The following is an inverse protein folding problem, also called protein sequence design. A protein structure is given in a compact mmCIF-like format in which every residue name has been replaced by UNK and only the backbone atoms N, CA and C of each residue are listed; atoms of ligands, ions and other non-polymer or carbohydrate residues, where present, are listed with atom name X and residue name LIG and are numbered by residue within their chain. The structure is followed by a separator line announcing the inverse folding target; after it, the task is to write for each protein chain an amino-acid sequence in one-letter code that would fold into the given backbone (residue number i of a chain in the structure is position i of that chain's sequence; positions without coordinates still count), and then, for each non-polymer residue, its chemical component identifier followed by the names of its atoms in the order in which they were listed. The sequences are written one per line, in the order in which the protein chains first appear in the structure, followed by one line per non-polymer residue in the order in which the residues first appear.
data_IF_871476065275
#
_entry.id   IF_871476065275
#
_cell.length_a   1.000
_cell.length_b   1.000
_cell.length_c   1.000
_cell.angle_alpha   90.00
_cell.angle_beta   90.00
_cell.angle_gamma   90.00
#
_symmetry.space_group_name_H-M   'P 1'
#
loop_
_entity.id
_entity.type
_entity.pdbx_description
1 polymer ?
#
# COMPACT_ATOMS: atom_id res chain seq x y z
N UNK A 1 -8.96 -14.88 -30.58
CA UNK A 1 -8.27 -15.59 -31.72
C UNK A 1 -7.08 -14.54 -32.16
N UNK A 2 -5.88 -14.98 -31.21
CA UNK A 2 -4.63 -14.57 -31.33
C UNK A 2 -4.49 -14.78 -32.78
N UNK A 3 -3.83 -13.94 -33.70
CA UNK A 3 -3.78 -13.88 -35.30
C UNK A 3 -1.64 -13.93 -35.04
N UNK A 4 -1.73 -14.74 -35.99
CA UNK A 4 0.07 -14.91 -35.14
C UNK A 4 0.48 -14.03 -35.93
N UNK A 5 1.50 -13.35 -35.50
CA UNK A 5 1.87 -11.90 -36.32
C UNK A 5 3.51 -13.04 -37.24
N UNK A 6 3.64 -12.74 -37.89
CA UNK A 6 5.09 -13.09 -38.79
C UNK A 6 5.83 -12.13 -39.21
N UNK A 7 6.40 -11.89 -37.94
CA UNK A 7 7.99 -11.00 -37.75
C UNK A 7 8.77 -11.75 -38.91
N UNK A 8 9.62 -10.85 -39.49
CA UNK A 8 10.54 -11.07 -40.00
C UNK A 8 11.83 -11.32 -39.41
N UNK A 9 12.69 -12.44 -39.25
CA UNK A 9 13.49 -12.57 -38.80
C UNK A 9 14.92 -11.90 -39.44
N UNK A 10 16.09 -10.84 -38.83
CA UNK A 10 16.92 -10.39 -39.49
C UNK A 10 17.75 -11.10 -39.43
N UNK A 11 18.94 -11.11 -40.40
CA UNK A 11 20.08 -12.05 -40.41
C UNK A 11 21.06 -11.74 -39.32
N UNK A 12 21.21 -10.58 -38.58
CA UNK A 12 21.65 -10.38 -37.31
C UNK A 12 21.16 -11.28 -36.29
N UNK A 13 20.19 -11.23 -36.13
CA UNK A 13 19.31 -12.20 -35.03
C UNK A 13 19.44 -13.85 -35.29
N UNK A 14 19.64 -14.03 -36.66
CA UNK A 14 19.62 -15.39 -36.81
C UNK A 14 21.58 -15.61 -36.74
N UNK A 15 22.15 -15.11 -37.06
CA UNK A 15 23.80 -15.06 -36.75
C UNK A 15 23.72 -15.13 -35.26
N UNK A 16 23.57 -14.19 -34.49
CA UNK A 16 23.29 -14.35 -32.86
C UNK A 16 22.90 -15.78 -32.37
N UNK A 17 22.04 -16.65 -32.96
CA UNK A 17 21.46 -17.89 -32.77
C UNK A 17 21.91 -19.04 -33.00
N UNK A 18 22.63 -18.64 -34.27
CA UNK A 18 23.49 -20.02 -34.72
C UNK A 18 25.12 -19.50 -34.14
N UNK A 19 25.62 -18.65 -33.85
CA UNK A 19 26.79 -18.40 -32.45
C UNK A 19 26.84 -18.68 -31.49
N UNK A 20 24.99 -18.97 -30.76
CA UNK A 20 24.95 -19.49 -29.58
C UNK A 20 24.75 -21.09 -29.41
N UNK A 21 24.22 -21.32 -30.13
CA UNK A 21 24.20 -22.71 -30.81
C UNK A 21 25.79 -23.09 -30.88
N UNK A 22 26.06 -23.06 -31.53
CA UNK A 22 27.71 -23.05 -31.53
C UNK A 22 28.78 -23.45 -30.58
N UNK A 23 28.45 -22.33 -29.63
CA UNK A 23 28.65 -22.00 -27.88
C UNK A 23 28.29 -22.61 -27.05
N UNK A 24 27.17 -23.80 -27.26
CA UNK A 24 26.42 -24.66 -27.04
C UNK A 24 25.37 -23.97 -25.68
N UNK A 25 25.26 -22.69 -25.89
CA UNK A 25 23.72 -21.48 -25.04
C UNK A 25 23.24 -21.50 -25.85
N UNK A 26 21.63 -21.18 -25.68
CA UNK A 26 21.01 -20.97 -26.19
C UNK A 26 20.83 -19.60 -26.44
N UNK A 27 20.31 -19.16 -27.74
CA UNK A 27 20.43 -17.09 -27.76
C UNK A 27 19.21 -16.96 -26.59
N UNK A 28 19.10 -15.93 -25.74
CA UNK A 28 18.12 -15.46 -24.88
C UNK A 28 17.42 -13.99 -25.24
N UNK A 29 16.03 -14.27 -25.55
CA UNK A 29 15.36 -13.02 -25.42
C UNK A 29 14.97 -12.30 -24.38
N UNK A 30 15.62 -11.14 -24.18
CA UNK A 30 15.47 -10.31 -23.12
C UNK A 30 14.76 -9.00 -23.02
N UNK A 31 14.13 -8.44 -24.05
CA UNK A 31 13.68 -7.29 -23.91
C UNK A 31 12.82 -7.15 -25.35
N UNK A 32 11.13 -6.35 -25.32
CA UNK A 32 10.62 -6.27 -26.72
C UNK A 32 11.11 -4.67 -26.35
N UNK A 33 11.18 -4.40 -27.69
CA UNK A 33 10.83 -2.85 -28.24
C UNK A 33 9.85 -2.36 -28.99
N UNK A 34 9.32 -1.29 -28.69
CA UNK A 34 8.22 -0.57 -29.68
C UNK A 34 8.49 0.71 -30.13
N UNK A 35 7.85 1.16 -31.92
CA UNK A 35 8.21 1.86 -32.12
C UNK A 35 7.04 2.20 -33.03
N UNK A 36 6.87 4.08 -33.54
CA UNK A 36 5.66 4.33 -34.39
C UNK A 36 6.00 4.34 -35.74
N UNK A 37 6.82 4.06 -36.07
CA UNK A 37 6.73 3.69 -37.96
C UNK A 37 6.45 2.39 -38.11
N UNK A 38 5.58 2.61 -39.34
CA UNK A 38 5.18 1.77 -40.43
C UNK A 38 5.74 1.69 -41.70
N UNK A 39 6.09 0.04 -41.76
CA UNK A 39 7.09 -0.05 -43.05
C UNK A 39 6.73 -1.53 -43.56
N UNK A 40 7.26 -1.56 -44.56
CA UNK A 40 7.52 -3.55 -44.99
C UNK A 40 9.11 -3.82 -44.05
N UNK A 41 9.13 -4.52 -43.08
CA UNK A 41 10.01 -4.74 -41.91
C UNK A 41 11.09 -5.69 -43.10
N UNK A 42 12.75 -5.35 -43.21
CA UNK A 42 13.52 -5.57 -44.05
C UNK A 42 14.70 -6.71 -42.88
N UNK A 43 14.90 -8.13 -43.58
CA UNK A 43 16.03 -8.92 -43.00
C UNK A 43 17.30 -8.50 -42.22
N UNK A 44 18.07 -7.14 -43.28
CA UNK A 44 18.66 -6.75 -42.89
C UNK A 44 18.96 -5.89 -41.91
N UNK A 45 17.84 -5.28 -41.20
CA UNK A 45 17.83 -4.48 -39.69
C UNK A 45 18.26 -4.82 -38.91
N UNK A 46 19.37 -3.60 -38.15
CA UNK A 46 19.74 -4.09 -36.88
C UNK A 46 19.23 -3.55 -35.59
N UNK A 47 18.37 -2.51 -36.11
CA UNK A 47 17.40 -1.80 -34.88
C UNK A 47 16.09 -1.35 -36.25
N UNK A 48 15.18 -0.62 -34.85
CA UNK A 48 14.01 -0.21 -35.61
C UNK A 48 14.04 0.86 -35.95
N UNK A 49 13.34 1.62 -36.52
CA UNK A 49 13.44 2.83 -37.58
C UNK A 49 12.85 4.22 -36.84
N UNK A 50 11.87 3.91 -35.83
CA UNK A 50 11.73 4.89 -34.40
C UNK A 50 11.34 4.13 -33.30
N UNK A 51 12.04 3.56 -32.76
CA UNK A 51 12.40 3.06 -31.43
C UNK A 51 11.53 4.47 -30.52
N UNK A 52 10.73 3.98 -29.58
CA UNK A 52 9.90 4.80 -28.75
C UNK A 52 9.96 3.89 -27.65
N UNK A 53 10.17 3.09 -27.04
CA UNK A 53 10.16 2.81 -25.66
C UNK A 53 10.65 1.14 -25.90
N UNK A 54 11.33 0.46 -24.79
CA UNK A 54 12.03 -0.94 -24.40
C UNK A 54 10.66 -1.44 -23.30
N UNK A 55 11.22 -2.65 -23.36
CA UNK A 55 10.18 -3.02 -21.97
C UNK A 55 10.64 -4.24 -22.20
N UNK A 56 11.07 -5.04 -20.88
CA UNK A 56 11.27 -6.17 -20.22
C UNK A 56 10.40 -7.52 -20.79
N UNK A 57 10.72 -8.70 -21.01
CA UNK A 57 10.17 -9.31 -21.46
C UNK A 57 9.39 -10.32 -20.31
N UNK A 58 8.29 -10.51 -19.99
CA UNK A 58 7.64 -10.70 -18.43
C UNK A 58 7.17 -12.10 -18.45
N UNK A 59 7.04 -12.53 -19.42
CA UNK A 59 7.06 -14.43 -19.54
C UNK A 59 7.78 -14.61 -20.90
N UNK A 60 7.70 -16.45 -21.33
CA UNK A 60 7.19 -16.78 -22.44
C UNK A 60 7.24 -18.16 -22.62
N UNK A 61 6.90 -19.08 -23.05
CA UNK A 61 6.43 -20.52 -23.20
C UNK A 61 6.68 -20.98 -24.77
N UNK A 62 7.35 -22.25 -24.53
CA UNK A 62 7.63 -22.60 -25.97
C UNK A 62 6.70 -23.54 -26.22
N UNK A 63 5.98 -23.22 -27.42
CA UNK A 63 5.00 -24.03 -28.17
C UNK A 63 5.59 -24.90 -29.29
N UNK A 64 6.01 -26.23 -29.12
CA UNK A 64 6.30 -27.04 -29.77
C UNK A 64 8.12 -26.84 -29.96
N UNK A 65 8.32 -27.09 -31.51
CA UNK A 65 9.81 -27.16 -31.74
C UNK A 65 10.21 -25.63 -32.16
N UNK A 66 9.39 -25.06 -32.84
CA UNK A 66 9.71 -23.88 -33.68
C UNK A 66 8.47 -22.65 -33.29
N UNK A 67 7.91 -22.83 -32.56
CA UNK A 67 7.17 -21.61 -31.79
C UNK A 67 7.20 -21.15 -30.60
N UNK A 68 7.46 -19.81 -30.64
CA UNK A 68 8.00 -19.16 -29.42
C UNK A 68 6.48 -18.54 -28.39
N UNK A 69 5.78 -18.90 -27.95
CA UNK A 69 4.79 -17.62 -26.94
C UNK A 69 5.30 -16.78 -25.90
N UNK A 70 5.38 -15.33 -26.46
CA UNK A 70 6.21 -14.33 -25.33
C UNK A 70 5.36 -13.42 -24.73
N UNK A 71 5.37 -12.84 -23.66
CA UNK A 71 4.49 -12.15 -23.08
C UNK A 71 5.16 -10.98 -22.62
N UNK A 72 4.75 -9.77 -22.93
CA UNK A 72 5.81 -8.29 -22.33
C UNK A 72 4.91 -7.45 -21.78
N UNK A 73 5.05 -6.63 -20.51
CA UNK A 73 3.76 -5.76 -20.09
C UNK A 73 4.89 -4.59 -20.63
N UNK A 74 4.07 -3.86 -21.61
CA UNK A 74 3.81 -2.24 -22.22
C UNK A 74 3.71 -1.33 -21.37
N UNK A 75 4.52 -0.62 -19.83
CA UNK A 75 3.94 -0.20 -18.89
C UNK A 75 4.70 1.48 -19.03
N UNK A 76 4.02 2.50 -18.39
CA UNK A 76 4.60 3.96 -18.27
C UNK A 76 3.84 4.69 -19.67
N UNK A 77 3.82 6.09 -18.91
CA UNK A 77 2.91 7.19 -19.51
C UNK A 77 2.95 7.41 -21.10
N UNK A 78 3.54 7.04 -21.42
CA UNK A 78 3.28 7.24 -22.65
C UNK A 78 2.89 6.69 -24.08
N UNK A 79 1.62 7.83 -24.48
CA UNK A 79 0.48 7.39 -25.46
C UNK A 79 1.14 7.32 -26.57
N UNK A 80 0.72 5.96 -27.51
CA UNK A 80 1.95 5.73 -28.93
C UNK A 80 0.92 4.81 -29.55
N UNK A 81 0.40 4.83 -30.93
CA UNK A 81 0.25 3.69 -31.82
C UNK A 81 1.96 2.78 -31.95
N UNK A 82 1.31 1.53 -31.76
CA UNK A 82 2.39 0.51 -31.66
C UNK A 82 2.34 0.28 -33.58
N UNK A 83 3.62 0.44 -34.35
CA UNK A 83 3.73 0.17 -35.74
C UNK A 83 4.62 -0.61 -36.19
N UNK A 84 5.42 -0.38 -34.77
CA UNK A 84 7.08 -1.78 -35.68
C UNK A 84 6.93 -2.85 -33.83
N UNK A 85 7.15 -3.06 -33.69
CA UNK A 85 8.16 -4.60 -32.97
C UNK A 85 9.00 -4.66 -32.87
N UNK A 86 10.02 -5.05 -31.94
CA UNK A 86 11.22 -5.61 -32.00
C UNK A 86 11.55 -6.89 -31.20
N UNK A 87 12.41 -7.43 -31.34
CA UNK A 87 12.71 -8.19 -30.05
C UNK A 87 13.86 -8.29 -29.92
N UNK A 88 14.78 -8.19 -28.84
CA UNK A 88 16.04 -8.12 -28.61
C UNK A 88 16.82 -9.42 -27.80
N UNK A 89 17.46 -9.44 -28.40
CA UNK A 89 18.56 -10.64 -27.48
C UNK A 89 19.12 -9.76 -26.00
N UNK A 90 19.56 -10.92 -25.69
CA UNK A 90 20.54 -10.38 -23.97
C UNK A 90 21.43 -9.79 -24.86
N UNK A 91 22.54 -10.18 -25.76
CA UNK A 91 23.44 -9.24 -26.02
C UNK A 91 22.97 -7.97 -26.94
N UNK A 92 21.78 -7.23 -27.19
CA UNK A 92 20.81 -6.20 -27.95
C UNK A 92 21.17 -6.36 -29.29
N UNK A 93 21.20 -7.56 -29.73
CA UNK A 93 21.16 -8.06 -31.25
C UNK A 93 19.71 -7.75 -31.28
N UNK A 94 18.86 -7.39 -32.42
CA UNK A 94 17.54 -7.61 -32.87
C UNK A 94 17.43 -8.93 -33.67
N UNK A 95 16.81 -9.69 -33.15
CA UNK A 95 16.14 -10.79 -33.48
C UNK A 95 15.22 -11.40 -34.27
N UNK A 96 14.21 -10.35 -34.60
CA UNK A 96 13.07 -10.38 -35.52
C UNK A 96 11.95 -8.93 -35.28
N UNK A 97 11.82 -8.51 -35.84
CA UNK A 97 10.85 -7.25 -36.27
C UNK A 97 9.96 -7.53 -37.37
N UNK A 98 8.78 -7.01 -36.55
CA UNK A 98 7.40 -6.73 -36.87
C UNK A 98 7.07 -5.26 -37.28
N UNK A 99 6.34 -5.06 -38.96
CA UNK A 99 5.92 -3.93 -38.91
C UNK A 99 5.09 -3.65 -40.33
N UNK A 100 3.95 -3.14 -39.83
CA UNK A 100 3.52 -2.81 -41.11
C UNK A 100 3.43 -1.39 -41.68
N UNK A 101 3.04 -1.12 -43.20
CA UNK A 101 2.68 -0.25 -43.69
C UNK A 101 1.88 1.10 -43.34
N UNK A 102 0.64 0.31 -43.11
CA UNK A 102 -0.84 1.11 -43.39
C UNK A 102 -1.27 0.73 -42.02
N UNK A 103 -0.84 -0.79 -41.03
CA UNK A 103 -1.69 -1.07 -39.96
C UNK A 103 -1.12 -0.69 -38.80
N UNK A 104 -2.00 -0.10 -37.49
CA UNK A 104 -1.24 -0.38 -36.26
C UNK A 104 -1.75 -1.55 -35.77
N UNK A 105 -0.59 -2.20 -34.94
CA UNK A 105 -0.58 -3.46 -34.36
C UNK A 105 -1.56 -3.04 -32.74
N UNK A 106 -1.62 -2.32 -31.98
CA UNK A 106 -2.31 -1.76 -30.82
C UNK A 106 -2.04 -0.51 -30.43
N UNK A 107 -3.07 0.26 -30.16
CA UNK A 107 -2.97 1.81 -29.42
C UNK A 107 -2.59 1.49 -27.91
N UNK A 108 -1.56 2.13 -26.98
CA UNK A 108 -1.14 2.21 -25.71
C UNK A 108 -1.58 3.42 -25.54
N UNK A 109 -2.40 3.12 -24.11
CA UNK A 109 -2.69 4.75 -23.42
C UNK A 109 -1.74 4.88 -22.52
N UNK A 110 -1.67 6.11 -22.61
CA UNK A 110 -0.87 6.59 -21.10
C UNK A 110 -1.49 6.28 -19.77
N UNK A 111 -0.20 5.57 -19.07
CA UNK A 111 -0.54 4.93 -17.89
C UNK A 111 -1.64 3.96 -17.51
N UNK A 112 -1.54 3.13 -18.54
CA UNK A 112 -2.47 1.61 -18.92
C UNK A 112 -1.13 0.85 -19.33
N UNK A 113 -1.28 -0.63 -18.56
CA UNK A 113 -0.61 -1.06 -19.01
C UNK A 113 -1.06 -2.10 -20.04
N UNK A 114 -0.25 -1.98 -21.42
CA UNK A 114 -0.64 -2.86 -22.82
C UNK A 114 0.03 -4.51 -22.13
N UNK A 115 -0.69 -5.26 -22.10
CA UNK A 115 -0.10 -6.38 -22.39
C UNK A 115 -0.04 -7.33 -23.69
N UNK A 116 0.89 -7.72 -24.36
CA UNK A 116 1.68 -7.81 -25.09
C UNK A 116 1.59 -9.59 -25.40
N UNK A 117 1.20 -10.03 -25.87
CA UNK A 117 1.15 -11.74 -25.68
C UNK A 117 1.64 -12.08 -28.02
N UNK A 118 2.68 -12.86 -27.79
CA UNK A 118 3.05 -12.90 -28.99
C UNK A 118 3.70 -14.73 -30.06
N UNK A 119 2.79 -14.68 -30.71
CA UNK A 119 3.07 -16.17 -31.12
C UNK A 119 4.35 -15.80 -31.84
N UNK A 120 5.58 -16.05 -31.78
CA UNK A 120 6.78 -15.96 -32.55
C UNK A 120 7.27 -16.78 -32.95
N UNK A 121 6.62 -17.50 -34.45
CA UNK A 121 6.91 -18.34 -35.19
C UNK A 121 8.16 -18.72 -35.97
N UNK A 122 9.59 -19.45 -35.35
CA UNK A 122 10.68 -19.83 -35.46
C UNK A 122 10.83 -20.64 -36.57
N UNK A 123 10.21 -20.38 -37.82
CA UNK A 123 10.22 -21.67 -39.33
C UNK A 123 11.53 -21.85 -40.04
N UNK A 124 12.47 -20.42 -39.82
CA UNK A 124 13.69 -20.61 -39.75
C UNK A 124 14.41 -21.12 -39.60
N UNK A 125 14.53 -21.39 -37.94
CA UNK A 125 15.52 -21.46 -37.05
C UNK A 125 16.10 -22.85 -37.11
N UNK A 126 16.83 -23.71 -36.30
CA UNK A 126 16.45 -25.18 -35.63
C UNK A 126 16.34 -25.12 -34.38
N UNK A 127 15.70 -26.21 -34.30
CA UNK A 127 15.05 -26.48 -32.69
C UNK A 127 16.10 -26.56 -31.77
N UNK A 128 15.67 -25.71 -30.41
CA UNK A 128 16.22 -25.58 -29.51
C UNK A 128 17.41 -24.10 -29.16
N UNK A 129 17.57 -23.96 -30.39
CA UNK A 129 18.99 -22.65 -30.56
C UNK A 129 18.71 -21.31 -29.31
N UNK A 130 16.75 -21.22 -29.18
CA UNK A 130 16.52 -19.68 -28.41
C UNK A 130 15.98 -20.57 -26.70
N UNK A 131 16.45 -19.54 -25.68
CA UNK A 131 16.01 -20.15 -24.28
C UNK A 131 15.15 -18.66 -23.65
N UNK A 132 13.83 -18.09 -23.21
CA UNK A 132 13.19 -16.97 -22.79
C UNK A 132 14.11 -17.29 -21.29
N UNK A 133 14.59 -15.45 -21.07
CA UNK A 133 14.78 -15.05 -19.64
C UNK A 133 13.64 -14.28 -19.12
N UNK A 134 12.66 -14.83 -18.92
CA UNK A 134 11.77 -14.36 -17.90
C UNK A 134 12.00 -13.24 -16.97
N UNK A 135 12.84 -12.41 -16.99
CA UNK A 135 13.12 -11.56 -15.35
C UNK A 135 11.94 -12.11 -14.43
N UNK A 136 12.49 -12.83 -13.39
CA UNK A 136 11.39 -12.99 -12.66
C UNK A 136 11.62 -11.83 -11.99
N UNK A 137 12.28 -10.18 -12.23
CA UNK A 137 12.02 -8.65 -11.89
C UNK A 137 11.08 -7.85 -12.73
N UNK A 138 10.12 -8.12 -13.51
CA UNK A 138 8.97 -7.97 -14.34
C UNK A 138 8.22 -7.76 -13.37
N UNK A 139 7.56 -8.86 -12.82
CA UNK A 139 6.13 -9.08 -11.80
C UNK A 139 6.93 -8.66 -10.51
N UNK A 140 8.18 -8.75 -10.05
CA UNK A 140 8.87 -8.17 -8.83
C UNK A 140 8.30 -6.62 -8.76
N UNK A 141 8.85 -5.95 -9.62
CA UNK A 141 8.81 -4.56 -9.89
C UNK A 141 7.23 -4.11 -9.93
N UNK A 142 6.35 -4.39 -10.28
CA UNK A 142 5.09 -4.36 -10.54
C UNK A 142 4.35 -5.04 -9.15
N UNK A 143 4.49 -5.78 -8.52
CA UNK A 143 4.35 -5.81 -6.70
C UNK A 143 4.88 -4.96 -5.96
N UNK A 144 6.19 -4.72 -5.99
CA UNK A 144 7.03 -4.11 -5.23
C UNK A 144 6.47 -2.71 -4.55
N UNK A 145 6.08 -2.19 -5.54
CA UNK A 145 5.23 -0.36 -5.21
C UNK A 145 4.03 -0.65 -4.42
N UNK A 146 3.12 -1.96 -4.70
CA UNK A 146 1.64 -2.02 -4.29
C UNK A 146 2.20 -2.85 -2.48
N UNK A 147 3.22 -3.48 -2.29
CA UNK A 147 3.33 -4.12 -1.35
C UNK A 147 3.57 -3.11 -0.36
N UNK A 148 4.81 -2.34 -0.72
CA UNK A 148 5.80 -1.01 0.15
C UNK A 148 4.70 -0.25 0.53
N UNK A 149 3.36 0.50 -0.40
CA UNK A 149 2.17 0.82 0.06
C UNK A 149 1.21 -0.12 1.24
N UNK A 150 1.30 -1.12 0.91
CA UNK A 150 0.54 -1.92 1.91
C UNK A 150 1.21 -2.31 3.49
N UNK A 151 2.68 -2.08 3.25
CA UNK A 151 3.58 -1.68 4.49
C UNK A 151 3.22 -0.94 5.24
N UNK A 152 3.18 0.02 4.65
CA UNK A 152 3.35 1.60 4.63
C UNK A 152 1.97 1.99 6.09
N UNK A 153 0.65 1.66 4.82
CA UNK A 153 -0.43 1.95 5.34
C UNK A 153 -0.49 1.17 6.92
N UNK A 154 0.06 -0.27 6.76
CA UNK A 154 0.19 -1.28 8.27
C UNK A 154 1.14 -0.29 9.40
N UNK A 155 1.99 -0.11 9.03
CA UNK A 155 3.00 0.81 9.91
C UNK A 155 2.30 1.98 10.33
N UNK A 156 1.35 2.71 9.26
CA UNK A 156 0.81 3.81 9.81
C UNK A 156 -0.66 3.69 10.97
N UNK A 157 -1.09 2.61 10.79
CA UNK A 157 -2.71 1.75 11.58
C UNK A 157 -1.72 1.28 13.22
N UNK A 158 -0.76 0.59 12.69
CA UNK A 158 0.01 0.51 14.41
C UNK A 158 0.38 1.41 15.16
N UNK A 159 0.91 2.82 14.14
CA UNK A 159 1.32 3.83 14.82
C UNK A 159 -0.53 4.39 15.68
N UNK A 160 -1.58 4.38 14.68
CA UNK A 160 -2.52 5.07 15.29
C UNK A 160 -3.03 4.55 16.46
N UNK A 161 -3.26 3.03 16.51
CA UNK A 161 -3.12 2.39 17.70
C UNK A 161 -2.42 2.79 18.41
N UNK A 162 -1.06 3.02 18.30
CA UNK A 162 -0.56 2.91 19.62
C UNK A 162 -0.85 4.81 20.39
N UNK A 163 -0.94 5.30 19.64
CA UNK A 163 -1.54 6.54 20.12
C UNK A 163 -2.82 6.96 20.48
N UNK A 164 -3.54 6.34 20.23
CA UNK A 164 -5.14 5.97 20.47
C UNK A 164 -5.22 5.37 22.26
N UNK A 165 -4.34 4.27 22.40
CA UNK A 165 -4.02 3.54 23.59
C UNK A 165 -3.51 4.80 24.63
N UNK A 166 -2.45 5.52 24.05
CA UNK A 166 -1.79 6.16 25.28
C UNK A 166 -2.72 7.32 25.41
N UNK A 167 -3.62 8.16 24.52
CA UNK A 167 -4.81 8.88 25.18
C UNK A 167 -5.81 8.01 25.80
N UNK A 168 -6.26 6.97 25.61
CA UNK A 168 -7.13 5.98 26.33
C UNK A 168 -6.21 6.06 27.76
N UNK A 169 -4.98 5.82 28.09
CA UNK A 169 -4.41 5.89 29.84
C UNK A 169 -4.44 6.92 29.76
N UNK A 170 -4.29 8.27 29.53
CA UNK A 170 -4.08 9.09 30.17
C UNK A 170 -5.65 9.64 30.95
N UNK A 171 -6.64 9.40 30.10
CA UNK A 171 -7.98 9.17 30.47
C UNK A 171 -8.10 8.16 31.76
N UNK A 172 -7.42 7.40 31.32
CA UNK A 172 -8.01 6.35 32.71
C UNK A 172 -7.30 6.67 33.90
N UNK A 173 -6.21 7.33 33.76
CA UNK A 173 -5.29 8.39 34.88
C UNK A 173 -6.60 9.33 35.40
N UNK A 174 -6.76 10.13 34.16
CA UNK A 174 -7.68 11.34 34.86
C UNK A 174 -8.54 11.24 35.59
N UNK A 175 -9.56 10.26 34.81
CA UNK A 175 -10.80 9.47 36.08
C UNK A 175 -10.38 8.64 36.97
N UNK A 176 -9.35 8.32 37.40
CA UNK A 176 -8.96 7.84 38.77
C UNK A 176 -8.39 8.55 39.70
N UNK A 177 -7.80 9.93 39.10
CA UNK A 177 -7.56 10.83 40.10
C UNK A 177 -9.01 11.90 40.68
N UNK A 178 -9.50 11.99 39.40
CA UNK A 178 -11.20 12.46 39.58
C UNK A 178 -12.45 11.93 40.78
N UNK A 179 -11.98 10.86 40.86
CA UNK A 179 -12.39 9.29 41.73
C UNK A 179 -12.31 9.80 43.11
N UNK A 180 -10.32 9.70 43.12
CA UNK A 180 -9.97 9.79 44.49
C UNK A 180 -10.28 11.03 44.62
N UNK A 181 -10.42 12.58 43.97
CA UNK A 181 -10.86 14.02 44.47
C UNK A 181 -12.67 13.71 45.27
N UNK A 182 -13.43 12.91 44.26
CA UNK A 182 -14.37 13.07 44.57
C UNK A 182 -15.21 12.30 46.02
N UNK A 183 -14.28 11.04 46.52
CA UNK A 183 -13.86 10.25 47.36
C UNK A 183 -13.36 10.94 48.52
N UNK A 184 -12.62 12.28 48.26
CA UNK A 184 -12.01 12.61 49.47
C UNK A 184 -13.01 14.04 49.91
N UNK A 185 -13.80 14.70 48.56
CA UNK A 185 -14.55 15.58 49.14
C UNK A 185 -15.74 15.17 49.98
N UNK A 186 -16.30 13.75 49.58
CA UNK A 186 -17.66 12.98 50.01
C UNK A 186 -16.97 12.75 51.91
N UNK A 187 -15.98 12.05 51.90
CA UNK A 187 -15.51 11.98 53.48
C UNK A 187 -15.49 13.78 53.77
N UNK A 188 -15.08 14.68 53.76
CA UNK A 188 -14.97 15.62 53.97
C UNK A 188 -15.77 16.69 54.69
N UNK A 189 -17.68 16.35 53.51
CA UNK A 189 -18.55 16.81 53.54
C UNK A 189 -19.48 16.08 54.67
N UNK A 190 -19.08 14.84 54.68
CA UNK A 190 -19.75 14.17 55.80
C UNK A 190 -19.41 14.26 57.18
N UNK A 191 -18.00 14.64 57.30
CA UNK A 191 -17.65 15.23 58.58
C UNK A 191 -17.89 16.55 59.11
N UNK A 192 -18.07 17.82 57.82
CA UNK A 192 -18.45 18.95 57.97
C UNK A 192 -20.00 18.78 58.51
N UNK A 193 -20.70 17.76 57.90
CA UNK A 193 -22.08 17.85 57.97
C UNK A 193 -22.71 16.94 59.75
N UNK A 194 -21.64 16.08 59.88
CA UNK A 194 -21.28 15.90 61.02
C UNK A 194 -21.16 16.66 62.54
N UNK A 195 -20.04 17.81 61.92
CA UNK A 195 -19.83 18.75 63.13
C UNK A 195 -20.96 19.97 63.06
N UNK A 196 -21.60 20.10 62.18
CA UNK A 196 -22.67 20.91 62.07
C UNK A 196 -23.57 20.30 63.04
N UNK A 197 -24.08 19.43 62.82
CA UNK A 197 -24.96 18.43 63.85
C UNK A 197 -25.15 18.86 65.24
N UNK A 198 -23.72 18.21 65.54
CA UNK A 198 -23.13 18.36 66.67
C UNK A 198 -23.05 19.60 67.03
N UNK A 199 -22.90 20.83 66.67
CA UNK A 199 -22.29 21.98 67.15
C UNK A 199 -24.10 22.72 67.17
N UNK A 200 -25.22 22.18 66.17
CA UNK A 200 -26.86 22.70 66.48
C UNK A 200 -27.10 21.59 67.40
N UNK A 201 -26.79 20.66 67.99
CA UNK A 201 -27.63 20.31 69.14
C UNK A 201 -27.01 20.78 70.50
N UNK A 202 -25.62 21.44 70.42
CA UNK A 202 -24.56 21.94 71.27
C UNK A 202 -25.48 23.28 71.39
N UNK A 203 -26.11 24.09 70.59
CA UNK A 203 -26.75 25.25 70.78
C UNK A 203 -28.16 25.43 71.39
N UNK A 204 -28.72 24.39 70.98
CA UNK A 204 -29.86 24.04 71.59
C UNK A 204 -29.91 23.14 72.75
N UNK A 205 -28.87 22.68 73.29
CA UNK A 205 -28.69 22.37 74.96
C UNK A 205 -28.85 23.40 75.23
N UNK A 206 -27.44 24.52 75.08
CA UNK A 206 -27.16 25.62 75.96
C UNK A 206 -28.12 26.79 75.51
N UNK A 207 -29.20 26.77 74.87
CA UNK A 207 -30.36 27.63 74.91
C UNK A 207 -31.61 26.79 76.03
N UNK A 208 -31.60 25.29 76.16
CA UNK A 208 -32.73 25.10 77.10
C UNK A 208 -31.72 25.37 78.85
N UNK A 209 -31.09 24.69 78.56
CA UNK A 209 -30.07 25.37 79.92
C UNK A 209 -30.20 26.37 80.09
N UNK A 210 -30.09 27.96 79.48
CA UNK A 210 -30.48 28.94 79.66
C UNK A 210 -31.60 29.51 80.16
N UNK A 211 -32.94 29.02 79.64
CA UNK A 211 -34.10 29.02 79.75
C UNK A 211 -34.59 28.48 80.47
N UNK A 212 -33.69 27.44 80.95
CA UNK A 212 -34.22 26.70 82.77
C UNK A 212 -33.42 27.55 84.40
N UNK A 213 -32.47 27.86 83.54
CA UNK A 213 -32.01 29.01 84.55
C UNK A 213 -32.57 30.11 84.75
N UNK A 214 -33.10 30.66 83.62
CA UNK A 214 -33.84 32.20 84.06
C UNK A 214 -34.98 32.17 84.65
N UNK A 215 -35.97 30.80 84.21
CA UNK A 215 -36.95 30.12 85.26
C UNK A 215 -36.94 30.32 86.43
N UNK A 216 -35.86 28.92 87.00
CA UNK A 216 -35.55 28.84 88.02
C UNK A 216 -35.58 30.22 88.90
N UNK A 217 -34.61 31.62 88.47
CA UNK A 217 -34.04 32.75 88.80
C UNK A 217 -35.27 33.26 89.10
N UNK A 218 -36.22 33.22 88.36
CA UNK A 218 -38.05 33.86 88.75
C UNK A 218 -38.65 33.66 89.25
N UNK A 219 -38.58 32.12 89.70
CA UNK A 219 -39.74 31.34 90.03
C UNK A 219 -38.98 31.49 91.87
N UNK A 220 -37.27 31.93 92.07
CA UNK A 220 -37.01 31.83 93.32
C UNK A 220 -37.17 33.60 93.60
N UNK A 221 -37.42 34.29 92.74
CA UNK A 221 -37.75 35.64 93.29
C UNK A 221 -38.98 36.19 93.40
N UNK A 222 -39.82 35.20 92.62
CA UNK A 222 -41.48 35.17 92.89
C UNK A 222 -41.57 34.90 94.36
N UNK A 223 -40.69 33.53 94.85
CA UNK A 223 -40.67 32.31 96.42
C UNK A 223 -40.66 33.81 97.39
N UNK A 224 -39.38 34.48 97.25
CA UNK A 224 -38.79 35.47 97.95
C UNK A 224 -39.83 36.91 98.28
N UNK A 225 -40.25 37.31 97.10
CA UNK A 225 -41.09 38.46 97.55
C UNK A 225 -42.78 38.42 97.91
N UNK A 226 -43.49 36.52 97.57
CA UNK A 226 -44.78 36.67 97.95
C UNK A 226 -45.01 35.81 99.23
N UNK A 227 -43.68 34.97 99.52
CA UNK A 227 -43.46 34.08 100.83
C UNK A 227 -44.73 33.50 101.63
N UNK A 228 -44.46 31.92 101.09
CA UNK A 228 -44.90 30.84 101.63
C UNK A 228 -46.32 30.31 100.51
#
# INVERSE_FOLDING_TARGET
MSTPLQPVITKAGLAAIWRADNSGLAAEISHVVLGTSGYTPNAEQKSLKAQTAKYPISGGERLGNSQLHLTAVADGDRAFWVREVGFLLSDGTLLAVWSHPTEALAYKPAGTDLLLAYDLSLAALPANSVTIVSGATGLNLTLAAPLAAQASALIAEQLRGLQQQDRLDDQATRQRIAGEQIANLIERMKAAEQRQSTDRDGLLSATVSNAAAVIALQKLVIENMHGA
#
